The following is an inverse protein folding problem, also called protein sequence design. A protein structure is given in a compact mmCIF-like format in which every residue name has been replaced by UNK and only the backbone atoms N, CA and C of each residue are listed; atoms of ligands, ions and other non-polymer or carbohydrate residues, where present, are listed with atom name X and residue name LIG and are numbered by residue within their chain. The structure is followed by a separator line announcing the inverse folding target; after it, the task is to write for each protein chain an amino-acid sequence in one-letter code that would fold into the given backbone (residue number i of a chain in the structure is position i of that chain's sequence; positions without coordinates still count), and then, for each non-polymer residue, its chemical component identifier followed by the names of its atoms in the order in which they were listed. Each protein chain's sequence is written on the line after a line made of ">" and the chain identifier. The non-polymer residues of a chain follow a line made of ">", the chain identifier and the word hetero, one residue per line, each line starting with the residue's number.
data_IF_665747079155
#
_entry.id   IF_665747079155
#
_cell.length_a   1.000
_cell.length_b   1.000
_cell.length_c   1.000
_cell.angle_alpha   90.00
_cell.angle_beta   90.00
_cell.angle_gamma   90.00
#
_symmetry.space_group_name_H-M   'P 1'
#
loop_
_entity.id
_entity.type
_entity.pdbx_description
1 polymer ?
#
# COMPACT_ATOMS: atom_id res chain seq x y z
N UNK A 1 -2.68 -26.54 -2.88
CA UNK A 1 -2.88 -26.46 -1.96
C UNK A 1 -2.82 -24.77 -1.39
N UNK A 2 -3.62 -23.98 -1.06
CA UNK A 2 -3.42 -23.00 -0.53
C UNK A 2 -2.44 -22.34 0.91
N UNK A 3 -1.48 -22.25 0.72
CA UNK A 3 -0.25 -21.87 1.90
C UNK A 3 -1.31 -21.32 3.24
N UNK A 4 -1.50 -21.71 4.52
CA UNK A 4 -2.31 -21.31 5.46
C UNK A 4 -0.82 -20.11 5.95
N UNK A 5 -1.76 -19.02 6.40
CA UNK A 5 -1.01 -17.32 6.40
C UNK A 5 0.25 -17.80 6.56
N UNK A 6 1.75 -17.57 6.14
CA UNK A 6 2.85 -18.23 6.86
C UNK A 6 2.99 -17.13 7.93
N UNK A 7 2.31 -16.45 8.73
CA UNK A 7 2.21 -15.86 10.14
C UNK A 7 1.39 -16.68 10.96
N UNK A 8 1.64 -18.06 11.87
CA UNK A 8 1.08 -18.31 12.92
C UNK A 8 0.86 -17.66 13.92
N UNK A 9 0.16 -17.75 14.69
CA UNK A 9 0.11 -17.66 15.92
C UNK A 9 1.66 -17.79 17.05
N UNK A 10 1.64 -18.79 16.43
CA UNK A 10 3.24 -19.61 17.62
C UNK A 10 4.38 -19.24 17.03
N UNK A 11 4.38 -18.84 15.54
CA UNK A 11 5.18 -18.06 14.74
C UNK A 11 5.87 -16.21 15.41
N UNK A 12 4.52 -15.89 15.08
CA UNK A 12 4.37 -14.70 15.71
C UNK A 12 5.10 -14.16 17.44
N UNK A 13 4.33 -15.70 18.21
CA UNK A 13 5.26 -15.35 19.72
C UNK A 13 6.56 -15.61 19.60
N UNK A 14 7.07 -16.71 18.94
CA UNK A 14 8.70 -17.02 18.83
C UNK A 14 9.42 -15.76 18.31
N UNK A 15 8.84 -14.96 17.22
CA UNK A 15 9.50 -13.87 16.87
C UNK A 15 9.57 -12.73 17.74
N UNK A 16 8.11 -12.52 18.47
CA UNK A 16 8.11 -10.84 19.34
C UNK A 16 9.39 -11.58 20.70
N UNK A 17 9.45 -12.67 21.08
CA UNK A 17 10.62 -12.84 22.19
C UNK A 17 12.32 -12.55 21.46
N UNK A 18 12.14 -13.09 19.92
CA UNK A 18 13.48 -12.60 19.41
C UNK A 18 13.58 -11.15 19.48
N UNK A 19 12.34 -10.63 19.59
CA UNK A 19 12.35 -9.04 19.17
C UNK A 19 12.64 -8.26 20.40
N UNK A 20 12.22 -8.66 21.52
CA UNK A 20 12.75 -7.95 22.55
C UNK A 20 14.14 -8.51 23.26
N UNK A 21 14.53 -10.11 22.99
CA UNK A 21 15.91 -10.41 22.99
C UNK A 21 16.86 -9.10 21.93
N UNK A 22 17.17 -9.20 20.94
CA UNK A 22 17.90 -8.75 19.95
C UNK A 22 17.39 -7.22 19.83
N UNK A 23 16.27 -6.34 20.47
CA UNK A 23 16.24 -4.56 20.18
C UNK A 23 16.45 -4.18 19.53
N UNK A 24 16.37 -4.44 18.27
CA UNK A 24 16.98 -3.77 16.65
C UNK A 24 16.93 -2.37 17.00
N UNK A 25 15.41 -1.81 17.23
CA UNK A 25 15.51 -0.47 17.05
C UNK A 25 16.38 0.49 18.20
N UNK A 26 17.26 -0.08 19.24
CA UNK A 26 18.27 0.66 20.14
C UNK A 26 19.60 0.24 19.18
N UNK A 27 19.77 -0.07 17.83
CA UNK A 27 20.88 0.30 17.16
C UNK A 27 20.29 1.20 15.58
N UNK A 28 19.15 1.42 15.65
CA UNK A 28 18.74 2.31 14.43
C UNK A 28 19.45 3.71 14.16
N UNK A 29 19.67 3.90 13.46
CA UNK A 29 20.49 4.66 12.58
C UNK A 29 19.85 5.74 12.34
N UNK A 30 18.61 5.71 12.65
CA UNK A 30 17.78 7.16 12.37
C UNK A 30 17.95 8.42 12.74
N UNK A 31 17.38 9.41 11.95
CA UNK A 31 17.18 10.85 12.50
C UNK A 31 17.67 11.18 13.38
N UNK A 32 18.44 11.91 14.41
CA UNK A 32 18.40 12.61 16.02
C UNK A 32 18.09 13.88 15.78
N UNK A 33 18.70 14.43 14.55
CA UNK A 33 17.94 16.37 14.94
C UNK A 33 16.81 16.47 14.27
N UNK A 34 16.33 17.71 14.56
CA UNK A 34 14.74 18.43 14.08
C UNK A 34 14.71 17.98 12.48
N UNK A 35 15.91 18.80 11.95
CA UNK A 35 16.00 18.75 10.62
C UNK A 35 15.92 17.25 10.22
N UNK A 36 16.43 16.32 10.24
CA UNK A 36 16.83 14.75 9.71
C UNK A 36 15.12 14.36 10.10
N UNK A 37 14.26 14.14 11.35
CA UNK A 37 12.99 14.12 11.70
C UNK A 37 12.07 15.01 10.15
N UNK A 38 12.56 16.23 10.42
CA UNK A 38 11.57 16.79 9.26
C UNK A 38 11.80 16.49 7.74
N UNK A 39 12.63 15.72 7.18
CA UNK A 39 13.25 15.23 5.97
C UNK A 39 12.33 14.02 5.96
N UNK A 40 12.73 13.25 7.19
CA UNK A 40 12.32 11.78 7.33
C UNK A 40 10.59 11.74 7.14
N UNK A 41 10.19 12.75 7.45
CA UNK A 41 8.41 12.73 7.72
C UNK A 41 8.09 13.14 6.59
N UNK A 42 8.47 13.26 5.36
CA UNK A 42 8.15 13.64 3.93
C UNK A 42 8.40 12.46 3.59
N UNK A 43 8.50 11.53 3.93
CA UNK A 43 8.88 10.21 2.76
C UNK A 43 7.08 9.66 2.13
N UNK A 44 6.73 9.82 2.98
CA UNK A 44 4.91 9.88 2.22
C UNK A 44 5.05 10.59 1.07
N UNK A 45 5.23 11.83 0.96
CA UNK A 45 4.67 13.08 0.00
C UNK A 45 5.35 12.66 -1.40
N UNK A 46 4.50 12.47 -1.95
CA UNK A 46 4.90 12.06 -3.59
C UNK A 46 5.41 13.24 -4.44
N UNK A 47 5.10 14.06 -4.24
CA UNK A 47 4.94 15.58 -4.68
C UNK A 47 4.01 16.81 -4.80
N UNK A 48 4.43 17.57 -5.50
CA UNK A 48 3.02 18.68 -6.10
C UNK A 48 2.05 17.66 -7.22
N UNK A 49 3.20 17.77 -7.84
CA UNK A 49 2.24 17.08 -9.11
C UNK A 49 1.60 15.43 -9.41
N UNK A 50 2.15 15.04 -8.13
CA UNK A 50 1.11 13.81 -7.59
C UNK A 50 0.04 14.15 -7.06
N UNK A 51 -0.08 14.95 -6.24
CA UNK A 51 -1.37 15.84 -5.65
C UNK A 51 -2.26 16.13 -6.54
N UNK A 52 -1.62 17.22 -7.25
CA UNK A 52 -2.40 17.57 -8.07
C UNK A 52 -3.57 16.81 -9.50
N UNK A 53 -2.49 15.78 -9.95
CA UNK A 53 -2.90 14.56 -10.70
C UNK A 53 -4.40 14.14 -9.92
N UNK A 54 -3.98 13.80 -8.46
CA UNK A 54 -5.17 13.18 -7.86
C UNK A 54 -5.78 13.58 -7.98
N UNK A 55 -6.01 15.04 -7.42
CA UNK A 55 -7.07 16.19 -7.51
C UNK A 55 -7.69 16.30 -8.93
N UNK A 56 -6.97 16.19 -9.97
CA UNK A 56 -7.58 16.61 -11.27
C UNK A 56 -8.70 15.03 -11.62
N UNK A 57 -8.03 14.07 -11.12
CA UNK A 57 -8.66 12.53 -11.77
C UNK A 57 -10.04 12.61 -10.02
N UNK A 58 -9.64 13.43 -9.43
CA UNK A 58 -10.74 13.01 -8.82
C UNK A 58 -12.14 13.55 -9.07
N UNK A 59 -12.21 14.77 -9.59
CA UNK A 59 -12.73 15.93 -10.09
C UNK A 59 -13.42 15.38 -11.39
N UNK A 60 -12.35 14.75 -11.98
CA UNK A 60 -13.03 14.16 -13.50
C UNK A 60 -14.28 12.84 -13.32
N UNK A 61 -14.00 12.01 -11.90
CA UNK A 61 -14.66 10.91 -11.27
C UNK A 61 -15.75 11.52 -10.97
N UNK A 62 -15.72 12.66 -9.84
CA UNK A 62 -16.63 13.60 -9.77
C UNK A 62 -17.61 14.14 -10.89
N UNK A 63 -17.36 14.58 -11.87
CA UNK A 63 -17.43 15.30 -13.04
C UNK A 63 -18.54 13.84 -14.02
N UNK A 64 -17.68 12.59 -13.80
CA UNK A 64 -18.14 11.55 -14.49
C UNK A 64 -19.39 10.72 -13.76
N UNK A 65 -19.43 10.40 -12.27
CA UNK A 65 -20.51 10.19 -12.19
C UNK A 65 -21.36 11.30 -11.42
N UNK A 66 -21.49 12.65 -11.89
CA UNK A 66 -22.47 13.42 -12.06
C UNK A 66 -22.91 13.15 -13.27
N UNK A 67 -22.51 12.72 -14.74
CA UNK A 67 -23.14 12.90 -15.95
C UNK A 67 -23.77 11.95 -16.08
N UNK A 68 -23.20 10.46 -15.75
CA UNK A 68 -23.68 9.19 -15.47
C UNK A 68 -24.45 8.43 -14.22
N UNK A 69 -24.70 10.00 -13.57
CA UNK A 69 -26.05 9.64 -12.69
C UNK A 69 -25.96 8.65 -11.62
N UNK A 70 -24.91 8.74 -10.48
CA UNK A 70 -24.54 7.71 -9.60
C UNK A 70 -24.98 6.55 -9.64
N UNK A 71 -24.38 5.95 -10.61
CA UNK A 71 -24.17 4.63 -10.83
C UNK A 71 -23.07 3.79 -9.52
N UNK A 72 -23.23 3.69 -8.17
CA UNK A 72 -22.11 3.04 -7.32
C UNK A 72 -22.83 1.80 -7.67
N UNK A 73 -22.20 0.96 -8.49
CA UNK A 73 -22.00 -0.40 -9.20
C UNK A 73 -22.02 -0.74 -7.10
N UNK A 74 -23.69 -1.59 -7.29
CA UNK A 74 -23.68 -2.08 -6.33
C UNK A 74 -22.82 -3.51 -6.17
N UNK A 75 -22.23 -3.67 -4.54
CA UNK A 75 -20.95 -4.57 -4.41
C UNK A 75 -21.81 -5.91 -4.57
N UNK A 76 -21.49 -6.53 -5.44
CA UNK A 76 -21.86 -7.57 -5.66
C UNK A 76 -22.33 -7.75 -7.22
N UNK A 77 -22.62 -6.62 -7.95
CA UNK A 77 -23.17 -6.87 -9.46
C UNK A 77 -22.60 -6.47 -10.62
N UNK A 78 -21.15 -6.56 -10.30
CA UNK A 78 -19.83 -6.02 -11.30
C UNK A 78 -20.17 -7.80 -12.31
N UNK A 79 -20.34 -7.98 -13.61
CA UNK A 79 -20.47 -9.07 -14.58
C UNK A 79 -18.98 -9.58 -13.85
N UNK A 80 -18.53 -10.86 -13.80
CA UNK A 80 -17.08 -11.29 -14.17
C UNK A 80 -16.45 -10.83 -15.31
N UNK A 81 -16.26 -9.33 -15.07
CA UNK A 81 -15.33 -8.92 -16.03
C UNK A 81 -13.71 -9.56 -15.77
N UNK A 82 -13.69 -10.81 -15.88
CA UNK A 82 -12.77 -11.65 -15.96
C UNK A 82 -11.61 -10.84 -15.09
N UNK A 83 -11.22 -11.22 -13.66
CA UNK A 83 -9.87 -10.29 -13.54
C UNK A 83 -8.76 -11.33 -14.35
N UNK A 84 -8.73 -10.51 -15.55
CA UNK A 84 -7.22 -11.30 -16.12
C UNK A 84 -6.41 -10.67 -15.14
N UNK A 85 -5.72 -11.16 -14.65
CA UNK A 85 -4.13 -11.10 -13.98
C UNK A 85 -3.39 -10.55 -15.34
N UNK A 86 -3.31 -9.17 -15.08
CA UNK A 86 -2.30 -9.15 -16.12
C UNK A 86 -0.93 -10.13 -16.07
N UNK A 87 -1.24 -10.99 -17.30
CA UNK A 87 -0.16 -12.19 -17.71
C UNK A 87 0.76 -11.27 -18.38
N UNK A 88 1.53 -10.07 -17.82
CA UNK A 88 2.61 -9.48 -17.87
C UNK A 88 3.50 -10.59 -17.91
N UNK A 89 4.55 -10.89 -19.18
CA UNK A 89 5.45 -11.95 -19.23
C UNK A 89 5.81 -12.04 -17.69
N UNK A 90 6.73 -13.12 -17.14
CA UNK A 90 7.13 -13.09 -15.72
C UNK A 90 9.20 -12.72 -16.37
N UNK A 91 9.35 -11.63 -15.62
CA UNK A 91 10.88 -11.54 -15.77
C UNK A 91 11.47 -12.88 -15.08
N UNK A 92 12.03 -13.30 -15.62
CA UNK A 92 12.86 -14.63 -15.17
C UNK A 92 14.30 -13.93 -14.56
N UNK A 93 14.64 -13.84 -14.02
CA UNK A 93 15.80 -13.45 -12.63
C UNK A 93 16.31 -14.24 -12.74
N UNK A 94 17.73 -14.00 -13.56
CA UNK A 94 18.78 -15.67 -13.49
C UNK A 94 19.57 -15.48 -12.00
#
# INVERSE_FOLDING_TARGET
>A
MGTKSAWTPERRARQAEIIRATQPWKSSTGPKTPEGKAKSSRNAYAGDWYHEAMKKLADNRETMLGLFGRQRFPRGTLPDMGRTRASGPKKDFR
#
